data_IF_015907529307
#
_entry.id   IF_015907529307
#
_cell.length_a   1.000
_cell.length_b   1.000
_cell.length_c   1.000
_cell.angle_alpha   90.00
_cell.angle_beta   90.00
_cell.angle_gamma   90.00
#
_symmetry.space_group_name_H-M   'P 1'
#
loop_
_entity.id
_entity.type
_entity.pdbx_description
1 polymer ?
#
# COMPACT_ATOMS: atom_id res chain seq x y z
N UNK A 1 -19.31 -19.25 9.68
CA UNK A 1 -19.63 -18.93 7.99
C UNK A 1 -18.68 -19.19 7.15
N UNK A 2 -18.23 -20.02 6.21
CA UNK A 2 -17.20 -19.44 5.66
C UNK A 2 -17.38 -18.76 4.56
N UNK A 3 -16.89 -17.36 4.84
CA UNK A 3 -16.60 -16.26 3.62
C UNK A 3 -15.39 -16.70 2.45
N UNK A 4 -16.54 -17.15 0.92
CA UNK A 4 -15.73 -17.16 -0.06
C UNK A 4 -14.57 -16.84 -0.86
N UNK A 5 -13.96 -17.11 -1.57
CA UNK A 5 -12.63 -16.53 -2.00
C UNK A 5 -13.46 -15.67 -2.68
N UNK A 6 -13.39 -14.15 -2.93
CA UNK A 6 -13.57 -13.16 -3.80
C UNK A 6 -12.11 -12.58 -4.73
N UNK A 7 -11.76 -13.13 -5.74
CA UNK A 7 -10.96 -12.04 -6.32
C UNK A 7 -11.00 -10.41 -6.94
N UNK A 8 -10.73 -9.61 -5.70
CA UNK A 8 -10.85 -7.89 -6.23
C UNK A 8 -10.20 -7.63 -7.46
N UNK A 9 -10.99 -7.16 -8.28
CA UNK A 9 -10.67 -6.43 -9.13
C UNK A 9 -10.22 -5.36 -9.39
N UNK A 10 -10.16 -4.15 -7.97
CA UNK A 10 -10.27 -2.74 -7.91
C UNK A 10 -10.47 -1.90 -6.81
N UNK A 11 -9.69 -1.21 -6.59
CA UNK A 11 -10.07 -0.09 -5.57
C UNK A 11 -10.73 1.10 -6.21
N UNK A 12 -12.04 1.71 -5.22
CA UNK A 12 -12.42 2.51 -5.97
C UNK A 12 -12.25 3.44 -4.00
N UNK A 13 -11.63 4.68 -4.54
CA UNK A 13 -11.79 5.72 -3.41
C UNK A 13 -12.25 5.97 -2.57
N UNK A 14 -11.81 6.68 -1.44
CA UNK A 14 -13.03 7.09 -0.42
C UNK A 14 -14.22 7.29 -0.96
N UNK A 15 -15.39 7.48 -0.44
CA UNK A 15 -16.51 8.16 -0.99
C UNK A 15 -16.69 9.09 0.25
N UNK A 16 -18.02 10.01 -0.27
CA UNK A 16 -18.59 11.27 1.05
C UNK A 16 -18.63 10.64 1.84
N UNK A 17 -18.51 9.21 2.49
CA UNK A 17 -18.70 9.01 3.96
C UNK A 17 -17.63 8.36 4.54
N UNK A 18 -16.45 8.37 3.87
CA UNK A 18 -14.86 7.95 3.94
C UNK A 18 -14.55 6.70 4.31
N UNK A 19 -15.64 5.92 2.80
CA UNK A 19 -15.77 4.76 2.95
C UNK A 19 -14.86 4.07 1.87
N UNK A 20 -14.14 2.56 2.41
CA UNK A 20 -13.50 2.09 0.42
C UNK A 20 -14.13 1.04 0.10
N UNK A 21 -13.98 1.10 -0.99
CA UNK A 21 -15.15 0.23 -2.05
C UNK A 21 -13.90 -0.63 -2.58
N UNK A 22 -13.98 -2.08 -2.53
CA UNK A 22 -13.39 -2.92 -2.94
C UNK A 22 -14.46 -3.93 -4.37
N UNK A 23 -13.72 -3.11 -5.63
CA UNK A 23 -14.71 -4.02 -6.87
C UNK A 23 -14.37 -5.19 -7.42
N UNK A 24 -15.52 -5.98 -7.32
CA UNK A 24 -15.35 -7.07 -7.77
C UNK A 24 -15.99 -7.79 -8.74
N UNK A 25 -15.85 -8.22 -10.06
CA UNK A 25 -15.97 -8.60 -10.79
C UNK A 25 -17.01 -7.64 -12.05
N UNK A 26 -16.03 -6.23 -12.22
CA UNK A 26 -16.05 -5.21 -12.60
C UNK A 26 -17.95 -4.69 -12.80
N UNK A 27 -18.95 -5.12 -11.82
CA UNK A 27 -19.85 -4.30 -11.54
C UNK A 27 -20.67 -4.83 -10.34
N UNK A 28 -19.93 -5.15 -9.30
CA UNK A 28 -20.23 -5.51 -7.98
C UNK A 28 -18.95 -4.81 -6.99
N UNK A 29 -19.49 -4.25 -6.02
CA UNK A 29 -18.63 -3.45 -4.95
C UNK A 29 -19.17 -4.29 -3.34
N UNK A 30 -17.82 -4.80 -2.87
CA UNK A 30 -18.40 -5.05 -1.71
C UNK A 30 -17.31 -4.47 -0.72
N UNK A 31 -18.32 -3.87 0.34
CA UNK A 31 -17.71 -2.90 1.53
C UNK A 31 -17.02 -4.02 2.38
N UNK A 32 -15.89 -4.43 2.37
CA UNK A 32 -15.34 -4.96 3.37
C UNK A 32 -15.20 -4.04 4.54
N UNK A 33 -15.40 -4.32 5.63
CA UNK A 33 -15.72 -3.71 6.94
C UNK A 33 -14.10 -3.72 7.45
N UNK A 34 -13.13 -3.22 7.18
CA UNK A 34 -12.04 -3.01 7.09
C UNK A 34 -11.97 -2.16 8.59
N UNK A 35 -11.66 -2.91 10.17
CA UNK A 35 -12.01 -2.63 11.34
C UNK A 35 -11.60 -1.44 11.34
N UNK A 36 -12.30 -0.42 12.14
CA UNK A 36 -11.47 0.89 12.29
C UNK A 36 -10.30 1.13 13.21
N UNK A 37 -10.24 -0.13 13.98
CA UNK A 37 -8.52 -0.25 14.67
C UNK A 37 -7.42 -0.01 13.12
N UNK A 38 -7.79 -0.87 12.51
CA UNK A 38 -6.90 -1.53 10.99
C UNK A 38 -6.65 -0.04 10.78
N UNK A 39 -7.58 0.87 10.08
CA UNK A 39 -7.65 2.25 9.52
C UNK A 39 -6.76 3.14 10.31
N UNK A 40 -6.62 2.88 11.77
CA UNK A 40 -5.97 3.81 12.37
C UNK A 40 -4.54 3.38 12.72
N UNK A 41 -4.11 2.35 12.79
CA UNK A 41 -3.04 1.18 12.56
C UNK A 41 -2.07 1.51 11.65
N UNK A 42 -2.97 1.39 10.27
CA UNK A 42 -2.37 1.89 8.70
C UNK A 42 -1.87 3.60 8.84
N UNK A 43 -3.11 4.17 8.94
CA UNK A 43 -2.45 5.70 9.37
C UNK A 43 -1.61 5.92 10.86
N UNK A 44 -1.55 5.99 11.36
CA UNK A 44 -0.74 5.89 12.37
C UNK A 44 0.90 5.29 12.10
N UNK A 45 0.75 4.20 11.52
CA UNK A 45 1.99 3.31 10.44
C UNK A 45 2.75 4.52 9.15
N UNK A 46 1.41 4.93 8.43
CA UNK A 46 2.18 5.89 7.05
C UNK A 46 2.42 6.91 8.17
N UNK A 47 1.85 7.84 8.70
CA UNK A 47 2.54 8.94 9.90
C UNK A 47 3.73 8.90 10.64
N UNK A 48 3.87 7.42 10.93
CA UNK A 48 5.27 7.42 11.46
C UNK A 48 6.17 7.26 10.47
N UNK A 49 5.81 6.46 9.14
CA UNK A 49 6.92 6.40 8.49
C UNK A 49 6.98 7.97 7.79
N UNK A 50 6.52 8.86 7.43
CA UNK A 50 6.37 9.93 6.66
C UNK A 50 7.35 10.85 7.65
N UNK A 51 6.65 11.14 8.66
CA UNK A 51 7.88 11.87 9.44
C UNK A 51 9.03 11.67 10.05
N UNK A 52 9.33 9.69 10.09
CA UNK A 52 11.09 9.41 10.12
C UNK A 52 11.67 9.42 9.02
N UNK A 53 10.92 8.69 7.98
CA UNK A 53 12.01 8.99 6.77
C UNK A 53 11.69 10.03 6.18
N UNK A 54 11.11 11.04 6.27
CA UNK A 54 11.77 12.45 5.22
C UNK A 54 10.69 12.11 3.68
N UNK A 55 9.94 11.11 3.51
CA UNK A 55 9.37 10.66 2.55
C UNK A 55 8.81 11.92 1.60
N UNK A 56 9.05 12.20 0.25
CA UNK A 56 7.75 12.86 -0.15
C UNK A 56 6.78 12.26 -0.98
N UNK A 57 6.39 13.48 -1.29
CA UNK A 57 4.76 13.38 -1.78
C UNK A 57 5.15 12.10 -2.80
N UNK A 58 5.77 12.50 -3.63
CA UNK A 58 6.37 10.96 -5.03
C UNK A 58 6.59 10.50 -4.24
N UNK A 59 7.64 9.60 -3.53
CA UNK A 59 8.07 8.56 -2.58
C UNK A 59 6.86 7.78 -2.55
N UNK A 60 5.80 8.49 -1.76
CA UNK A 60 4.42 7.84 -1.47
C UNK A 60 3.88 7.77 -2.23
N UNK A 61 3.53 8.50 -3.34
CA UNK A 61 2.97 7.88 -4.88
C UNK A 61 3.51 6.76 -5.16
N UNK A 62 4.06 6.89 -5.39
CA UNK A 62 4.87 5.73 -5.88
C UNK A 62 4.79 4.07 -5.39
N UNK A 63 4.72 4.49 -3.81
CA UNK A 63 4.59 2.99 -2.91
C UNK A 63 2.96 2.52 -3.22
N UNK A 64 1.95 3.63 -3.13
CA UNK A 64 0.64 3.67 -3.96
C UNK A 64 0.15 2.81 -4.95
N UNK A 65 1.46 3.50 -6.22
CA UNK A 65 1.27 2.27 -7.64
C UNK A 65 1.96 1.06 -7.19
N UNK A 66 2.90 0.61 -6.23
CA UNK A 66 3.30 -0.85 -5.97
C UNK A 66 2.24 -1.51 -5.76
N UNK A 67 1.40 -0.80 -4.18
CA UNK A 67 0.10 -1.36 -4.14
C UNK A 67 -1.13 -1.85 -4.79
N UNK A 68 -1.20 -0.59 -5.68
CA UNK A 68 -1.83 -0.68 -6.93
C UNK A 68 -1.95 -1.89 -8.07
N UNK A 69 -0.88 -2.16 -8.14
CA UNK A 69 -0.45 -2.94 -9.24
C UNK A 69 -0.63 -4.63 -8.04
N UNK A 70 -0.25 -4.70 -7.24
CA UNK A 70 -0.68 -5.97 -5.91
C UNK A 70 -1.81 -6.13 -6.20
N UNK A 71 -2.48 -5.03 -5.63
CA UNK A 71 -4.77 -5.80 -6.10
C UNK A 71 -4.86 -5.76 -7.12
N UNK A 72 -4.40 -4.87 -7.78
CA UNK A 72 -4.76 -5.63 -9.54
C UNK A 72 -4.68 -7.29 -10.09
N UNK A 73 -3.93 -7.61 -9.68
CA UNK A 73 -3.47 -9.46 -9.83
C UNK A 73 -4.68 -10.26 -9.26
N UNK A 74 -4.87 -9.63 -8.49
CA UNK A 74 -7.03 -10.12 -7.83
C UNK A 74 -6.30 -11.18 -6.51
N UNK A 75 -5.45 -11.48 -6.60
CA UNK A 75 -4.42 -12.89 -5.67
C UNK A 75 -4.49 -12.73 -4.72
N UNK A 76 -4.56 -11.96 -3.81
CA UNK A 76 -4.52 -11.68 -2.56
C UNK A 76 -5.52 -11.65 -1.59
N UNK A 77 -5.92 -12.44 -0.64
CA UNK A 77 -6.57 -11.77 0.58
C UNK A 77 -5.87 -10.74 1.71
N UNK A 78 -7.33 -10.02 1.51
CA UNK A 78 -6.65 -8.65 1.97
C UNK A 78 -6.84 -8.67 3.34
N UNK A 79 -6.05 -9.38 4.41
CA UNK A 79 -6.58 -9.46 6.04
C UNK A 79 -5.17 -7.96 6.27
N UNK A 80 -6.10 -6.85 7.52
CA UNK A 80 -5.20 -6.17 8.05
C UNK A 80 -3.71 -6.39 8.36
N UNK A 81 -3.56 -7.64 8.53
CA UNK A 81 -2.32 -7.77 8.95
C UNK A 81 -0.87 -7.53 7.42
N UNK A 82 -1.76 -8.21 6.34
CA UNK A 82 -1.30 -8.43 5.12
C UNK A 82 -1.19 -6.77 4.68
N UNK A 83 -2.43 -6.13 4.95
CA UNK A 83 -1.87 -5.02 4.13
C UNK A 83 -0.96 -3.87 5.07
N UNK A 84 -0.91 -4.01 6.11
CA UNK A 84 0.28 -3.11 7.16
C UNK A 84 1.69 -3.69 6.68
N UNK A 85 1.97 -4.90 6.40
CA UNK A 85 2.81 -6.09 6.05
C UNK A 85 3.57 -5.16 4.45
N UNK A 86 2.26 -5.33 3.77
CA UNK A 86 2.47 -4.38 2.22
C UNK A 86 2.84 -3.33 1.91
N UNK A 87 1.84 -2.50 3.09
CA UNK A 87 2.14 -0.84 2.78
C UNK A 87 3.99 -0.38 3.33
N UNK A 88 4.40 -0.95 4.29
CA UNK A 88 5.52 -0.56 5.44
C UNK A 88 6.68 -1.36 4.06
N UNK A 89 6.48 -2.92 3.17
CA UNK A 89 7.37 -3.12 2.13
C UNK A 89 6.96 -1.90 0.88
N UNK A 90 6.03 -1.55 0.45
CA UNK A 90 5.91 -0.90 -0.65
C UNK A 90 7.16 0.78 -0.28
N UNK A 91 6.73 1.09 1.04
CA UNK A 91 7.13 2.68 1.23
C UNK A 91 8.84 2.13 0.90
N UNK A 92 9.46 0.89 1.78
CA UNK A 92 10.84 0.50 1.41
C UNK A 92 10.92 0.59 0.24
N UNK A 93 10.48 -0.08 -0.91
CA UNK A 93 10.77 -0.66 -2.21
C UNK A 93 10.78 0.56 -2.90
N UNK A 94 9.79 1.60 -2.73
CA UNK A 94 9.50 2.92 -3.35
C UNK A 94 11.08 4.04 -2.82
N UNK A 95 10.96 3.77 -1.52
CA UNK A 95 12.76 4.95 -1.58
C UNK A 95 13.95 4.24 -2.12
N UNK A 96 14.04 2.88 -1.73
CA UNK A 96 14.78 1.98 -2.74
C UNK A 96 14.97 2.09 -4.76
N UNK A 97 14.14 2.43 -4.91
CA UNK A 97 13.77 2.81 -6.55
C UNK A 97 14.22 4.02 -6.95
N UNK A 98 13.53 4.68 -6.17
CA UNK A 98 13.50 6.35 -6.76
C UNK A 98 14.48 7.24 -6.39
N UNK A 99 14.96 6.76 -5.16
CA UNK A 99 16.11 7.88 -4.06
C UNK A 99 17.67 7.40 -4.14
N UNK A 100 18.56 8.22 -4.39
CA UNK A 100 19.64 7.59 -4.98
C UNK A 100 20.35 7.27 -3.01
N UNK A 101 20.07 7.76 -2.72
CA UNK A 101 20.58 7.60 -1.07
C UNK A 101 19.46 6.89 -0.30
N UNK A 102 19.46 5.73 -0.54
CA UNK A 102 18.15 4.95 0.51
C UNK A 102 18.58 4.46 1.33
N UNK A 103 17.76 4.31 2.21
CA UNK A 103 17.70 3.90 3.39
C UNK A 103 18.12 2.69 4.14
N UNK A 104 19.41 1.66 4.53
CA UNK A 104 19.16 0.36 4.75
C UNK A 104 18.19 -0.75 5.45
N UNK A 105 17.96 -1.33 5.23
CA UNK A 105 16.72 -1.78 6.15
C UNK A 105 16.96 -2.12 7.46
N UNK A 106 18.29 -2.11 8.01
CA UNK A 106 18.79 -2.35 9.24
C UNK A 106 17.93 -0.08 10.15
N UNK A 107 17.79 0.62 9.65
CA UNK A 107 17.86 1.75 9.88
C UNK A 107 15.89 1.86 9.54
N UNK A 108 15.00 1.33 9.01
CA UNK A 108 13.99 1.18 9.14
C UNK A 108 13.55 0.11 10.17
N UNK A 109 14.24 -1.08 10.59
CA UNK A 109 13.53 -1.82 11.35
C UNK A 109 14.12 -0.97 12.81
N UNK A 110 14.86 -0.16 12.78
CA UNK A 110 15.48 1.02 14.11
C UNK A 110 14.14 2.09 14.34
N UNK A 111 13.16 2.72 13.31
CA UNK A 111 12.32 3.57 13.48
C UNK A 111 11.03 2.84 13.67
N UNK A 112 10.85 1.51 13.31
CA UNK A 112 9.48 1.26 13.39
C UNK A 112 9.46 0.42 14.36
N UNK A 113 10.93 0.23 15.04
CA UNK A 113 10.76 -0.71 16.33
C UNK A 113 10.51 -1.88 15.94
N UNK A 114 10.51 -2.60 15.28
CA UNK A 114 10.26 -3.95 14.58
C UNK A 114 11.52 -4.61 14.59
N UNK A 115 11.72 -5.84 14.50
CA UNK A 115 12.90 -6.81 14.27
C UNK A 115 13.44 -6.59 12.53
N UNK A 116 14.83 -6.74 12.80
CA UNK A 116 15.40 -6.57 11.34
C UNK A 116 14.63 -7.82 10.34
N UNK A 117 14.52 -8.85 10.69
CA UNK A 117 13.91 -9.98 9.66
C UNK A 117 12.34 -9.80 9.82
N UNK A 118 12.00 -9.01 10.27
CA UNK A 118 10.52 -8.40 9.88
C UNK A 118 10.28 -7.86 8.98
N UNK A 119 11.53 -6.91 8.88
CA UNK A 119 11.83 -5.47 7.63
C UNK A 119 11.98 -6.50 6.33
N UNK A 120 12.64 -7.17 6.45
CA UNK A 120 13.13 -8.28 4.94
C UNK A 120 11.71 -8.99 4.70
N UNK A 121 11.42 -9.90 5.79
CA UNK A 121 10.19 -10.34 5.11
C UNK A 121 8.84 -9.37 4.31
N UNK A 122 8.82 -8.22 4.81
CA UNK A 122 7.96 -7.35 4.30
C UNK A 122 8.91 -6.66 3.22
N UNK A 123 9.91 -6.29 2.82
CA UNK A 123 10.37 -5.76 1.67
C UNK A 123 10.26 -7.36 0.17
N UNK A 124 10.66 -8.29 1.35
CA UNK A 124 10.81 -9.65 -0.08
C UNK A 124 8.89 -10.24 -0.01
N UNK A 125 8.08 -10.16 0.64
CA UNK A 125 6.53 -10.22 0.88
C UNK A 125 6.17 -9.00 -1.15
N UNK A 126 6.57 -7.85 -0.53
CA UNK A 126 5.91 -6.89 -1.79
C UNK A 126 6.77 -7.46 -3.35
N UNK A 127 8.19 -7.44 -3.27
CA UNK A 127 8.71 -8.29 -4.29
C UNK A 127 8.65 -9.15 -4.92
N UNK A 128 7.69 -10.32 -3.70
CA UNK A 128 7.29 -11.68 -4.32
C UNK A 128 5.98 -11.46 -5.17
N UNK A 129 4.70 -10.22 -4.62
CA UNK A 129 3.62 -10.14 -4.88
C UNK A 129 3.57 -9.12 -6.40
N UNK A 130 4.95 -8.51 -6.28
CA UNK A 130 4.92 -7.66 -7.86
C UNK A 130 5.79 -8.30 -8.56
N UNK A 131 6.16 -9.69 -8.79
CA UNK A 131 7.08 -10.74 -9.85
C UNK A 131 8.04 -9.66 -9.36
N UNK A 132 8.98 -9.08 -8.86
CA UNK A 132 9.50 -8.35 -8.86
C UNK A 132 9.64 -6.70 -10.36
N UNK A 133 8.56 -6.69 -10.63
CA UNK A 133 7.89 -5.67 -11.50
C UNK A 133 7.71 -4.31 -10.85
N UNK A 134 9.15 -3.91 -9.84
CA UNK A 134 8.75 -2.81 -9.49
C UNK A 134 8.66 -1.07 -9.95
N UNK A 135 9.13 -1.35 -11.55
CA UNK A 135 8.95 -0.39 -12.04
C UNK A 135 7.56 0.14 -12.63
N UNK A 136 7.57 1.53 -12.32
CA UNK A 136 6.03 2.78 -12.01
C UNK A 136 6.53 3.90 -12.72
N UNK A 137 5.68 4.10 -14.01
CA UNK A 137 5.86 5.15 -15.16
C UNK A 137 5.66 6.58 -14.08
N UNK A 138 5.75 8.06 -15.10
CA UNK A 138 5.91 9.08 -14.45
C UNK A 138 4.08 9.26 -14.49
N UNK A 139 3.78 8.51 -16.21
CA UNK A 139 1.87 8.85 -16.15
C UNK A 139 1.26 8.13 -14.65
N UNK A 140 1.68 6.66 -14.65
CA UNK A 140 0.99 6.08 -13.35
C UNK A 140 0.64 6.75 -12.06
N UNK A 141 1.84 7.61 -11.53
CA UNK A 141 1.96 8.97 -10.63
C UNK A 141 1.10 9.64 -10.74
N UNK A 142 1.04 10.29 -12.11
CA UNK A 142 0.32 11.56 -11.90
C UNK A 142 -1.43 11.12 -12.49
N UNK A 143 -1.63 10.06 -12.83
CA UNK A 143 -3.02 9.58 -12.47
C UNK A 143 -3.50 9.11 -10.94
N UNK A 144 -2.44 8.54 -10.33
CA UNK A 144 -2.93 8.56 -9.02
C UNK A 144 -3.16 9.83 -8.29
N UNK A 145 -2.48 10.44 -8.31
CA UNK A 145 -2.36 12.02 -7.56
C UNK A 145 -3.34 12.62 -8.55
N UNK A 146 -3.75 13.07 -9.54
CA UNK A 146 -5.49 13.26 -10.17
C UNK A 146 -6.36 12.84 -9.78
N UNK A 147 -6.08 11.08 -8.81
CA UNK A 147 -7.55 10.70 -8.86
C UNK A 147 -7.43 11.60 -6.98
N UNK A 148 -6.95 11.36 -6.36
CA UNK A 148 -6.90 12.19 -4.82
C UNK A 148 -7.13 13.80 -4.75
N UNK A 149 -6.79 14.65 -6.05
CA UNK A 149 -7.56 15.74 -6.46
C UNK A 149 -8.61 15.78 -6.54
N UNK A 150 -9.45 15.10 -7.53
CA UNK A 150 -10.87 14.59 -8.34
C UNK A 150 -11.91 14.47 -6.51
N UNK A 151 -10.99 13.46 -5.87
CA UNK A 151 -11.60 13.18 -4.49
C UNK A 151 -12.10 13.94 -3.58
N UNK A 152 -11.47 15.25 -3.29
CA UNK A 152 -11.89 16.62 -2.78
C UNK A 152 -12.67 17.49 -2.90
N UNK A 153 -13.59 17.34 -4.29
CA UNK A 153 -14.27 18.43 -4.77
C UNK A 153 -15.80 17.83 -4.68
#
# INVERSE_FOLDING_TARGET
MCLGSYQITGVIGPDEKNQWWLQYDKSRFIQIPIPEQTKQTLHSTFALIRDKSGMTRTELLYAMCLLRHIWAQGSQQINPIVLQTLAVGACIVAQKMIVDGAYPNWWWARQLEVPLERIHSMENKILNALDYKTHITGEEIEELNNSFSNCNS
#
